data_IF_787645938733
#
_entry.id   IF_787645938733
#
_cell.length_a   1.000
_cell.length_b   1.000
_cell.length_c   1.000
_cell.angle_alpha   90.00
_cell.angle_beta   90.00
_cell.angle_gamma   90.00
#
_symmetry.space_group_name_H-M   'P 1'
#
loop_
_entity.id
_entity.type
_entity.pdbx_description
1 polymer ?
#
# COMPACT_ATOMS: atom_id res chain seq x y z
N UNK A 1 15.74 26.42 -42.30
CA UNK A 1 14.72 27.34 -41.49
C UNK A 1 15.02 26.51 -40.29
N UNK A 2 15.15 27.22 -39.29
CA UNK A 2 15.33 25.94 -38.09
C UNK A 2 14.05 26.11 -37.23
N UNK A 3 13.40 25.06 -36.78
CA UNK A 3 12.25 24.87 -36.10
C UNK A 3 12.43 25.52 -34.40
N UNK A 4 11.72 26.32 -34.06
CA UNK A 4 11.56 27.35 -32.75
C UNK A 4 10.79 26.74 -31.87
N UNK A 5 11.09 25.65 -30.92
CA UNK A 5 10.15 24.89 -29.80
C UNK A 5 10.30 25.98 -28.67
N UNK A 6 9.53 26.66 -28.92
CA UNK A 6 9.75 27.94 -27.54
C UNK A 6 9.75 27.54 -25.96
N UNK A 7 10.50 26.61 -25.81
CA UNK A 7 10.59 26.04 -24.32
C UNK A 7 12.32 26.09 -24.23
N UNK A 8 12.60 26.47 -22.86
CA UNK A 8 13.75 26.99 -22.05
C UNK A 8 13.71 25.82 -21.27
N UNK A 9 15.36 25.08 -20.51
CA UNK A 9 15.27 24.32 -19.51
C UNK A 9 16.81 24.98 -19.07
N UNK A 10 16.63 25.11 -17.66
CA UNK A 10 17.73 26.17 -16.83
C UNK A 10 17.76 25.46 -15.79
N UNK A 11 19.03 24.42 -15.27
CA UNK A 11 19.48 23.68 -14.18
C UNK A 11 17.98 22.86 -13.93
N UNK A 12 17.16 22.30 -14.14
CA UNK A 12 16.15 21.68 -14.03
C UNK A 12 15.02 22.26 -13.94
N UNK A 13 15.06 23.67 -14.44
CA UNK A 13 13.28 24.09 -14.75
C UNK A 13 12.76 23.97 -15.96
N UNK A 14 11.87 23.87 -15.82
CA UNK A 14 11.58 24.14 -17.74
C UNK A 14 9.92 24.77 -18.13
N UNK A 15 10.08 25.77 -18.49
CA UNK A 15 8.99 26.70 -19.05
C UNK A 15 9.04 27.09 -20.45
N UNK A 16 7.36 27.43 -20.90
CA UNK A 16 7.57 28.01 -22.28
C UNK A 16 7.84 29.32 -22.12
N UNK A 17 8.49 30.05 -23.08
CA UNK A 17 8.91 31.53 -23.13
C UNK A 17 7.87 31.93 -23.56
N UNK A 18 6.69 31.68 -23.91
CA UNK A 18 5.58 32.25 -24.23
C UNK A 18 4.20 32.47 -22.64
N UNK A 19 4.84 31.82 -21.61
CA UNK A 19 4.85 32.14 -20.25
C UNK A 19 2.83 31.12 -20.26
N UNK A 20 2.94 30.28 -21.00
CA UNK A 20 1.75 29.03 -20.84
C UNK A 20 2.29 28.19 -19.63
N UNK A 21 1.60 27.16 -19.24
CA UNK A 21 1.78 26.22 -18.32
C UNK A 21 2.72 25.47 -19.17
N UNK A 22 3.83 24.48 -18.48
CA UNK A 22 4.54 23.55 -19.24
C UNK A 22 3.98 22.03 -19.13
N UNK A 23 3.29 21.88 -20.28
CA UNK A 23 2.54 21.00 -20.84
C UNK A 23 3.43 20.34 -22.11
N UNK A 24 3.49 19.08 -22.23
CA UNK A 24 3.95 18.57 -23.59
C UNK A 24 3.03 18.33 -24.93
N UNK A 25 1.62 18.92 -24.58
CA UNK A 25 0.97 19.10 -25.64
C UNK A 25 1.25 20.51 -26.36
N UNK A 26 1.94 21.57 -26.06
CA UNK A 26 1.87 22.76 -26.50
C UNK A 26 2.72 23.18 -28.03
N UNK A 27 2.52 22.53 -28.58
CA UNK A 27 3.74 22.77 -29.92
C UNK A 27 2.96 23.84 -30.59
N UNK A 28 4.44 24.95 -30.77
CA UNK A 28 4.04 25.89 -31.91
C UNK A 28 4.04 25.91 -33.10
N UNK A 29 3.01 26.71 -33.84
CA UNK A 29 2.47 26.42 -35.54
C UNK A 29 3.84 26.29 -36.61
N UNK A 30 3.24 25.28 -37.22
CA UNK A 30 4.76 24.69 -38.05
C UNK A 30 4.77 23.75 -38.45
N UNK A 31 4.17 22.42 -37.97
CA UNK A 31 4.96 21.43 -38.27
C UNK A 31 4.50 20.35 -38.78
N UNK A 32 4.99 19.26 -39.51
CA UNK A 32 4.99 18.33 -40.53
C UNK A 32 3.92 17.54 -40.09
N UNK A 33 2.71 17.49 -41.10
CA UNK A 33 1.87 16.47 -40.43
C UNK A 33 2.28 14.72 -40.88
N UNK A 34 3.32 14.20 -40.50
CA UNK A 34 3.84 12.89 -40.22
C UNK A 34 3.01 12.16 -39.31
N UNK A 35 1.92 11.62 -38.87
CA UNK A 35 1.93 10.92 -37.62
C UNK A 35 2.65 10.12 -37.32
N UNK A 36 3.91 9.46 -37.69
CA UNK A 36 4.72 9.01 -37.39
C UNK A 36 6.28 9.30 -37.09
N UNK A 37 6.34 10.50 -36.61
CA UNK A 37 7.65 10.90 -36.64
C UNK A 37 7.00 11.27 -34.52
N UNK A 38 8.44 10.96 -33.82
CA UNK A 38 8.21 10.87 -32.69
C UNK A 38 9.29 12.45 -32.01
N UNK A 39 9.29 13.00 -30.66
CA UNK A 39 9.97 14.32 -29.96
C UNK A 39 11.25 13.46 -29.53
N UNK A 40 12.84 13.28 -29.35
CA UNK A 40 13.56 13.37 -28.37
C UNK A 40 14.19 14.30 -28.31
N UNK A 41 14.25 14.80 -26.84
CA UNK A 41 15.74 15.59 -25.95
C UNK A 41 16.69 15.52 -25.49
N UNK A 42 18.30 15.99 -26.15
CA UNK A 42 18.90 15.56 -25.26
C UNK A 42 18.71 16.41 -24.07
N UNK A 43 19.37 15.67 -22.73
CA UNK A 43 19.51 16.47 -21.63
C UNK A 43 20.25 17.05 -21.53
N UNK A 44 21.76 16.41 -22.05
CA UNK A 44 22.87 17.14 -21.44
C UNK A 44 22.83 18.57 -23.03
N UNK A 45 22.56 18.80 -24.40
CA UNK A 45 22.42 19.78 -25.01
C UNK A 45 21.52 20.38 -25.09
N UNK A 46 19.99 20.20 -24.17
CA UNK A 46 19.02 20.79 -24.52
C UNK A 46 18.99 21.04 -25.85
N UNK A 47 19.18 19.79 -26.40
CA UNK A 47 18.76 20.05 -28.14
C UNK A 47 17.59 19.00 -28.42
N UNK A 48 16.84 19.30 -28.79
CA UNK A 48 15.65 18.09 -29.96
C UNK A 48 16.05 17.70 -31.05
N UNK A 49 15.41 16.70 -31.39
CA UNK A 49 15.51 16.04 -32.98
C UNK A 49 13.87 15.23 -32.59
N UNK A 50 14.10 14.73 -34.04
CA UNK A 50 12.85 14.21 -34.50
C UNK A 50 13.68 12.65 -34.20
N UNK A 51 12.57 11.53 -34.18
CA UNK A 51 12.99 10.22 -33.99
C UNK A 51 11.72 9.56 -33.97
N UNK A 52 12.01 8.27 -34.79
CA UNK A 52 10.94 7.10 -35.30
C UNK A 52 10.42 6.86 -33.55
N UNK A 53 8.45 6.91 -34.07
CA UNK A 53 8.34 6.26 -32.96
C UNK A 53 8.23 5.08 -32.35
N UNK A 54 8.89 4.25 -33.23
CA UNK A 54 9.41 2.81 -32.60
C UNK A 54 10.74 2.73 -32.67
N UNK A 55 11.70 3.60 -32.11
CA UNK A 55 12.85 3.78 -31.89
C UNK A 55 12.64 3.37 -29.95
N UNK A 56 13.16 2.33 -29.42
CA UNK A 56 13.70 2.02 -28.24
C UNK A 56 15.03 2.80 -27.93
N UNK A 57 14.64 4.15 -27.22
CA UNK A 57 15.43 4.92 -26.50
C UNK A 57 15.43 4.41 -25.10
N UNK A 58 16.92 4.51 -24.14
CA UNK A 58 17.10 4.29 -22.92
C UNK A 58 16.91 5.82 -22.06
N UNK A 59 15.44 6.15 -22.05
CA UNK A 59 15.02 7.30 -21.33
C UNK A 59 14.81 6.90 -20.07
N UNK A 60 15.62 8.35 -19.17
CA UNK A 60 15.48 8.11 -17.60
C UNK A 60 14.57 9.11 -17.46
N UNK A 61 13.57 8.10 -17.12
CA UNK A 61 12.38 8.81 -16.64
C UNK A 61 12.82 9.64 -14.83
N UNK A 62 12.63 11.16 -14.40
CA UNK A 62 12.64 11.08 -13.21
C UNK A 62 11.47 10.14 -12.92
N UNK A 63 11.60 9.10 -12.60
CA UNK A 63 10.58 8.29 -11.56
C UNK A 63 10.54 8.88 -10.53
N UNK A 64 9.23 9.76 -9.88
CA UNK A 64 8.67 9.64 -8.64
C UNK A 64 9.49 8.93 -7.99
N UNK A 65 9.67 8.98 -6.55
CA UNK A 65 10.91 7.82 -5.99
C UNK A 65 9.14 6.80 -5.29
N UNK A 66 9.01 5.57 -6.38
CA UNK A 66 8.03 4.79 -6.07
C UNK A 66 7.51 4.66 -4.81
N UNK A 67 6.71 5.22 -4.14
CA UNK A 67 6.11 5.12 -3.00
C UNK A 67 6.05 3.66 -2.58
N UNK A 68 5.90 3.20 -1.39
CA UNK A 68 6.34 1.75 -1.39
C UNK A 68 5.04 0.70 -0.28
N UNK A 69 5.10 2.55 0.43
CA UNK A 69 4.45 2.21 1.26
C UNK A 69 3.66 3.74 1.88
N UNK A 70 2.57 3.96 3.02
CA UNK A 70 1.73 4.91 3.55
C UNK A 70 2.68 5.71 4.02
N UNK A 71 3.91 5.20 4.61
CA UNK A 71 5.03 6.34 5.35
C UNK A 71 5.96 6.62 4.28
N UNK A 72 6.33 6.18 2.92
CA UNK A 72 6.56 7.24 2.09
C UNK A 72 5.83 8.42 1.52
N UNK A 73 4.41 8.18 1.69
CA UNK A 73 3.43 9.24 0.97
C UNK A 73 3.74 10.57 2.45
N UNK A 74 3.40 9.66 3.46
CA UNK A 74 3.26 10.74 4.62
C UNK A 74 4.38 11.48 4.84
N UNK A 75 5.85 10.60 4.57
CA UNK A 75 7.09 11.52 4.65
C UNK A 75 7.20 12.55 3.30
N UNK A 76 6.42 12.52 2.66
CA UNK A 76 6.50 13.23 1.25
C UNK A 76 5.40 14.47 1.54
N UNK A 77 5.15 14.38 2.16
CA UNK A 77 3.56 15.80 3.17
C UNK A 77 2.33 15.10 2.43
N UNK A 78 1.66 13.96 1.93
CA UNK A 78 0.73 13.69 2.03
C UNK A 78 -0.41 12.97 3.20
N UNK A 79 -0.72 13.67 3.90
CA UNK A 79 -1.20 13.87 5.56
C UNK A 79 -2.74 13.37 5.29
N UNK A 80 -3.31 13.28 4.88
CA UNK A 80 -4.62 12.54 4.53
C UNK A 80 -4.82 11.54 4.24
N UNK A 81 -6.17 11.05 5.71
CA UNK A 81 -6.33 9.46 5.19
C UNK A 81 -7.36 9.43 3.62
N UNK A 82 -6.97 8.38 3.06
CA UNK A 82 -7.52 7.64 1.48
C UNK A 82 -6.70 6.66 0.93
N UNK A 83 -7.36 6.32 0.10
CA UNK A 83 -6.66 5.21 -1.14
C UNK A 83 -5.34 6.04 -1.47
N UNK A 84 -3.94 5.11 -1.42
CA UNK A 84 -3.09 5.68 -2.19
C UNK A 84 -2.80 4.70 -3.23
N UNK A 85 -1.97 4.97 -4.26
CA UNK A 85 -1.45 3.99 -5.15
C UNK A 85 0.00 4.10 -4.52
N UNK A 86 0.50 2.68 -4.01
CA UNK A 86 1.74 1.81 -3.88
C UNK A 86 2.46 1.07 -5.09
N UNK A 87 3.85 1.42 -4.87
CA UNK A 87 4.65 0.64 -5.75
C UNK A 87 5.18 -1.05 -4.81
N UNK A 88 5.17 -2.21 -4.95
CA UNK A 88 5.88 -3.45 -4.30
C UNK A 88 6.58 -4.32 -5.42
N UNK A 89 7.41 -5.19 -5.64
CA UNK A 89 8.04 -5.75 -5.95
C UNK A 89 7.95 -5.17 -7.73
N UNK A 90 7.46 -3.65 -8.20
CA UNK A 90 7.58 -3.61 -9.44
C UNK A 90 5.81 -3.47 -9.99
N UNK A 91 5.22 -3.95 -8.92
CA UNK A 91 3.50 -4.05 -9.27
C UNK A 91 3.04 -2.78 -8.15
N UNK A 92 1.70 -2.11 -9.19
CA UNK A 92 1.17 -1.21 -8.63
C UNK A 92 0.08 -1.95 -7.59
N UNK A 93 -0.23 -1.38 -6.16
CA UNK A 93 -1.55 -1.43 -5.83
C UNK A 93 -2.40 -0.51 -4.98
N UNK A 94 -3.46 -0.69 -4.77
CA UNK A 94 -3.87 0.11 -3.86
C UNK A 94 -4.35 -0.05 -2.56
N UNK A 95 -3.91 0.86 -1.53
CA UNK A 95 -4.06 0.54 -0.03
C UNK A 95 -4.44 2.13 0.85
N UNK A 96 -5.19 1.57 1.46
CA UNK A 96 -5.85 2.32 2.40
C UNK A 96 -5.02 3.00 2.98
N UNK A 97 -4.20 4.10 3.36
CA UNK A 97 -3.59 4.80 4.71
C UNK A 97 -4.52 5.72 5.24
N UNK A 98 -3.85 5.04 6.66
CA UNK A 98 -4.49 6.09 7.63
C UNK A 98 -2.84 6.96 7.88
N UNK A 99 -3.04 8.27 7.86
CA UNK A 99 -2.09 9.60 8.31
C UNK A 99 -2.07 10.25 9.34
N UNK A 100 -3.02 10.18 10.16
CA UNK A 100 -3.56 10.41 11.49
C UNK A 100 -3.16 9.79 12.68
N UNK A 101 -3.49 8.77 12.78
CA UNK A 101 -3.30 7.52 14.36
C UNK A 101 -2.03 7.62 14.30
N UNK A 102 -0.98 7.70 15.76
CA UNK A 102 -0.06 7.51 15.74
C UNK A 102 1.41 7.94 15.10
N UNK A 103 0.45 9.08 14.64
CA UNK A 103 2.08 9.51 13.75
C UNK A 103 1.91 9.78 12.39
N UNK A 104 0.95 8.75 11.91
CA UNK A 104 0.19 8.74 10.46
C UNK A 104 1.35 7.52 9.78
N UNK A 105 1.21 7.69 8.46
CA UNK A 105 2.13 6.40 7.48
C UNK A 105 1.81 4.72 7.87
N UNK A 106 0.63 4.85 8.16
CA UNK A 106 -0.40 3.12 8.57
C UNK A 106 -0.74 2.75 7.40
N UNK A 107 -0.32 1.76 6.74
CA UNK A 107 -1.32 1.13 5.50
C UNK A 107 -1.98 0.12 6.37
N UNK A 108 -3.10 0.18 6.14
CA UNK A 108 -4.44 -0.25 6.60
C UNK A 108 -4.88 -1.97 6.06
N UNK A 109 -4.46 -2.49 6.55
CA UNK A 109 -4.35 -4.08 5.77
C UNK A 109 -5.87 -4.90 5.73
N UNK A 110 -6.46 -4.45 7.44
CA UNK A 110 -8.04 -4.99 7.72
C UNK A 110 -8.62 -3.99 8.21
N UNK A 111 -9.68 -4.06 7.70
CA UNK A 111 -11.24 -3.32 9.19
C UNK A 111 -12.15 -3.91 8.51
N UNK A 112 -13.17 -3.77 9.93
CA UNK A 112 -14.45 -4.31 10.26
C UNK A 112 -15.05 -2.63 11.11
N UNK A 113 -15.79 -2.06 10.04
CA UNK A 113 -16.80 -1.38 10.69
C UNK A 113 -18.60 -2.07 11.05
N UNK A 114 -18.82 -2.65 10.65
CA UNK A 114 -19.74 -3.44 11.06
C UNK A 114 -20.10 -4.92 10.43
N UNK A 115 -21.20 -5.31 10.32
CA UNK A 115 -21.56 -6.97 9.83
C UNK A 115 -22.14 -7.03 8.62
N UNK A 116 -21.85 -6.21 7.27
CA UNK A 116 -22.71 -5.85 6.46
C UNK A 116 -21.81 -7.41 5.51
N UNK A 117 -20.32 -7.44 5.83
CA UNK A 117 -19.58 -8.45 4.84
C UNK A 117 -19.12 -9.38 5.80
N UNK A 118 -19.75 -10.57 5.08
CA UNK A 118 -19.16 -11.82 5.67
C UNK A 118 -17.12 -11.92 5.33
N UNK A 119 -16.78 -12.13 6.46
CA UNK A 119 -15.41 -12.49 6.31
C UNK A 119 -14.90 -14.14 6.52
N UNK A 120 -15.90 -14.98 6.90
CA UNK A 120 -15.91 -16.28 7.56
C UNK A 120 -15.74 -17.25 5.98
N UNK A 121 -16.88 -16.78 5.16
CA UNK A 121 -17.25 -17.92 3.86
C UNK A 121 -15.90 -17.23 2.70
N UNK A 122 -15.00 -16.57 2.98
CA UNK A 122 -14.08 -16.22 1.93
C UNK A 122 -13.22 -17.41 1.79
N UNK A 123 -12.97 -17.78 0.68
CA UNK A 123 -11.99 -19.24 0.02
C UNK A 123 -10.72 -18.70 -0.25
N UNK A 124 -9.36 -19.16 0.29
CA UNK A 124 -8.06 -18.86 0.10
C UNK A 124 -7.66 -17.82 -1.13
N UNK A 125 -8.30 -18.12 -2.42
CA UNK A 125 -7.85 -16.89 -3.19
C UNK A 125 -8.38 -15.71 -3.10
N UNK A 126 -9.25 -15.55 -2.53
CA UNK A 126 -9.83 -14.39 -2.20
C UNK A 126 -8.96 -13.54 -0.77
N UNK A 127 -8.22 -14.33 0.27
CA UNK A 127 -8.11 -14.17 1.12
C UNK A 127 -6.48 -14.11 1.09
N UNK A 128 -5.72 -14.61 -0.05
CA UNK A 128 -4.57 -14.07 -0.63
C UNK A 128 -4.71 -12.66 -1.78
N UNK A 129 -5.83 -12.68 -2.34
CA UNK A 129 -5.56 -11.08 -3.51
C UNK A 129 -6.41 -10.09 -2.56
N UNK A 130 -7.08 -10.56 -1.69
CA UNK A 130 -7.80 -9.08 -1.39
C UNK A 130 -9.32 -9.24 -1.30
N UNK A 131 -10.15 -8.70 -0.35
CA UNK A 131 -12.12 -8.68 -0.92
C UNK A 131 -12.05 -7.21 0.26
N UNK A 132 -13.59 -7.01 -0.29
CA UNK A 132 -14.02 -5.75 0.14
C UNK A 132 -13.77 -4.56 -0.78
N UNK A 133 -14.25 -3.55 -0.18
CA UNK A 133 -13.68 -1.95 -0.79
C UNK A 133 -13.22 -1.60 0.05
N UNK A 134 -11.63 -0.88 -0.37
CA UNK A 134 -11.25 0.21 0.23
C UNK A 134 -11.20 1.52 0.23
N UNK A 135 -11.78 2.15 1.99
CA UNK A 135 -12.49 3.51 1.91
C UNK A 135 -12.52 3.90 3.45
N UNK A 136 -13.35 5.04 3.62
CA UNK A 136 -12.98 5.46 4.99
C UNK A 136 -13.79 4.94 5.90
N UNK A 137 -15.05 4.30 5.96
CA UNK A 137 -15.63 3.44 6.48
C UNK A 137 -16.56 2.16 5.71
N UNK A 138 -15.30 1.08 5.19
CA UNK A 138 -15.93 -0.21 4.78
C UNK A 138 -15.15 -1.39 5.47
N UNK A 139 -15.90 -2.29 5.40
CA UNK A 139 -14.89 -3.51 5.58
C UNK A 139 -13.77 -4.16 4.23
N UNK A 140 -12.97 -4.72 4.91
CA UNK A 140 -11.88 -5.14 3.96
C UNK A 140 -10.83 -5.89 4.51
N UNK A 141 -10.16 -6.37 3.12
CA UNK A 141 -9.06 -7.48 3.65
C UNK A 141 -8.39 -7.27 2.42
N UNK A 142 -7.03 -6.82 2.79
CA UNK A 142 -6.15 -6.42 1.66
C UNK A 142 -5.49 -7.17 0.82
N UNK A 143 -5.50 -8.12 1.36
CA UNK A 143 -4.50 -9.55 0.64
C UNK A 143 -3.41 -9.80 1.60
N UNK A 144 -3.31 -11.38 1.62
CA UNK A 144 -2.17 -11.79 2.19
C UNK A 144 -0.80 -11.61 1.63
N UNK A 145 -1.02 -11.98 -0.25
CA UNK A 145 0.33 -11.76 -0.58
C UNK A 145 1.12 -10.00 -0.94
N UNK A 146 0.03 -9.44 -0.69
CA UNK A 146 0.24 -7.89 -0.72
C UNK A 146 1.28 -7.44 0.91
N UNK A 147 0.40 -8.17 2.14
CA UNK A 147 0.57 -7.99 3.48
C UNK A 147 1.71 -8.75 3.66
N UNK A 148 1.97 -9.89 3.10
CA UNK A 148 3.69 -10.57 3.20
C UNK A 148 4.51 -9.85 2.57
N UNK A 149 4.18 -9.01 1.09
CA UNK A 149 5.52 -8.54 0.90
C UNK A 149 5.92 -7.18 1.15
N UNK A 150 5.07 -6.49 1.68
CA UNK A 150 5.19 -5.76 2.67
C UNK A 150 5.63 -5.76 3.98
N UNK A 151 5.54 -6.71 4.64
CA UNK A 151 6.19 -7.19 6.07
C UNK A 151 7.88 -7.97 5.63
N UNK A 152 7.83 -8.58 4.50
CA UNK A 152 9.16 -9.15 4.32
C UNK A 152 10.32 -7.87 3.74
N UNK A 153 9.70 -6.74 3.56
CA UNK A 153 10.61 -5.61 3.72
C UNK A 153 11.47 -5.02 4.31
N UNK A 154 10.77 -5.13 5.69
CA UNK A 154 11.36 -4.70 6.84
C UNK A 154 11.55 -5.62 7.86
N UNK A 155 12.22 -6.18 8.89
CA UNK A 155 11.95 -7.04 10.17
C UNK A 155 11.36 -6.10 10.87
N UNK A 156 11.45 -4.73 11.46
CA UNK A 156 10.69 -4.26 12.48
C UNK A 156 9.38 -3.54 12.04
N UNK A 157 8.93 -4.06 11.01
CA UNK A 157 7.44 -3.49 10.66
C UNK A 157 6.70 -3.71 12.44
N UNK A 158 5.46 -2.77 12.30
CA UNK A 158 4.91 -2.56 13.78
C UNK A 158 3.76 -2.61 13.14
N UNK A 159 3.15 -3.81 13.65
CA UNK A 159 1.64 -3.76 13.68
C UNK A 159 0.86 -3.02 15.10
N UNK A 160 0.04 -2.27 14.82
CA UNK A 160 -0.97 -1.80 15.56
C UNK A 160 -2.77 -2.52 15.35
N UNK A 161 -3.44 -2.95 16.34
CA UNK A 161 -4.25 -3.33 16.41
C UNK A 161 -5.48 -2.44 17.20
N UNK A 162 -6.82 -1.80 16.31
CA UNK A 162 -6.96 -1.48 17.04
C UNK A 162 -8.42 -2.06 17.36
N UNK A 163 -9.75 -1.82 18.38
CA UNK A 163 -11.01 -2.58 19.01
C UNK A 163 -11.65 -1.09 19.29
N UNK A 164 -12.93 -0.92 18.21
CA UNK A 164 -14.33 -0.37 19.52
C UNK A 164 -15.27 -1.27 19.41
N UNK A 165 -15.92 -0.54 20.75
CA UNK A 165 -16.91 -1.40 21.20
C UNK A 165 -16.83 -3.04 21.64
N UNK A 166 -17.69 -2.99 22.84
CA UNK A 166 -17.73 -4.30 23.99
C UNK A 166 -19.49 -4.20 23.06
N UNK A 167 -19.55 -5.60 22.64
CA UNK A 167 -20.63 -6.62 21.72
C UNK A 167 -21.10 -7.04 22.89
N UNK A 168 -20.53 -7.95 23.94
CA UNK A 168 -21.17 -8.65 25.06
C UNK A 168 -22.52 -8.36 25.68
N UNK A 169 -23.22 -9.02 26.13
CA UNK A 169 -24.39 -9.06 27.12
C UNK A 169 -24.23 -8.41 28.54
N UNK A 170 -24.45 -6.97 28.58
CA UNK A 170 -24.26 -6.10 29.81
C UNK A 170 -22.71 -5.60 29.75
N UNK A 171 -22.07 -5.47 28.37
CA UNK A 171 -20.53 -4.59 28.60
C UNK A 171 -20.51 -3.95 29.53
N UNK A 172 -19.85 -3.34 30.60
CA UNK A 172 -19.70 -2.46 31.52
C UNK A 172 -19.47 -0.78 30.52
N UNK A 173 -18.62 -1.36 29.20
CA UNK A 173 -17.75 -0.25 28.81
C UNK A 173 -18.28 -0.34 26.72
N UNK A 174 -19.38 -0.13 26.87
CA UNK A 174 -19.86 -0.77 25.29
C UNK A 174 -19.38 0.08 24.23
N UNK A 175 -18.85 1.39 24.46
CA UNK A 175 -18.34 2.02 23.50
C UNK A 175 -16.54 2.11 23.92
N UNK A 176 -16.23 1.39 24.61
CA UNK A 176 -14.85 0.77 24.63
C UNK A 176 -13.77 1.58 23.78
N UNK A 177 -12.46 1.27 23.73
CA UNK A 177 -11.66 1.74 22.25
C UNK A 177 -9.79 1.43 22.99
N UNK A 178 -9.77 0.34 22.72
CA UNK A 178 -8.57 -0.45 22.94
C UNK A 178 -7.79 -0.43 21.94
N UNK A 179 -6.24 -0.60 22.04
CA UNK A 179 -4.87 -0.79 20.75
C UNK A 179 -3.97 -1.01 21.61
N UNK A 180 -3.33 -1.79 20.82
CA UNK A 180 -2.40 -2.24 21.23
C UNK A 180 -1.34 -2.28 19.63
N UNK A 181 0.36 -2.22 20.50
CA UNK A 181 1.50 -2.29 19.13
C UNK A 181 1.88 -3.67 19.37
N UNK A 182 2.36 -4.14 18.44
CA UNK A 182 3.31 -5.65 18.48
C UNK A 182 4.15 -5.61 17.61
N UNK A 183 5.50 -5.45 17.62
CA UNK A 183 6.67 -5.65 16.71
C UNK A 183 6.75 -6.56 16.28
N UNK A 184 8.01 -6.29 15.55
CA UNK A 184 8.63 -7.58 14.01
C UNK A 184 7.57 -8.44 13.67
N UNK A 185 6.53 -7.45 13.49
CA UNK A 185 5.25 -8.22 12.42
C UNK A 185 5.77 -8.74 11.11
N UNK A 186 5.63 -10.30 11.32
CA UNK A 186 5.76 -10.74 9.60
C UNK A 186 4.99 -11.96 9.34
N UNK A 187 4.77 -12.25 8.29
CA UNK A 187 3.70 -13.50 7.63
C UNK A 187 4.70 -13.77 6.55
N UNK A 188 5.02 -15.03 6.58
CA UNK A 188 5.36 -15.93 5.33
C UNK A 188 4.76 -16.07 4.21
N UNK A 189 5.30 -16.75 2.83
CA UNK A 189 4.77 -16.36 1.81
C UNK A 189 4.16 -17.35 1.42
N UNK A 190 3.48 -17.59 0.39
CA UNK A 190 2.05 -18.25 0.09
C UNK A 190 2.78 -19.70 -0.17
N UNK A 191 3.93 -20.11 -0.22
CA UNK A 191 4.42 -21.56 0.05
C UNK A 191 4.44 -22.23 1.31
N UNK A 192 4.79 -21.12 2.31
CA UNK A 192 4.25 -21.46 3.70
C UNK A 192 3.27 -21.32 4.40
N UNK A 193 2.14 -20.69 3.59
CA UNK A 193 0.53 -21.17 4.14
C UNK A 193 0.71 -19.76 4.45
N UNK A 194 0.93 -18.61 3.98
CA UNK A 194 1.02 -17.41 4.80
C UNK A 194 1.16 -17.31 6.37
N UNK A 195 2.55 -18.36 6.94
CA UNK A 195 2.33 -18.28 8.79
C UNK A 195 2.86 -16.87 9.11
N UNK A 196 2.44 -16.86 10.41
CA UNK A 196 2.80 -15.47 11.39
C UNK A 196 3.84 -16.06 12.04
N UNK A 197 5.22 -15.97 10.81
CA UNK A 197 6.48 -15.94 11.19
C UNK A 197 7.31 -15.06 12.26
N UNK A 198 6.95 -13.83 12.55
CA UNK A 198 6.82 -13.21 13.72
C UNK A 198 5.77 -12.09 14.49
N UNK A 199 5.80 -12.00 15.82
CA UNK A 199 4.98 -10.89 16.45
C UNK A 199 5.41 -11.03 17.55
N UNK A 200 5.66 -9.69 18.23
CA UNK A 200 6.64 -9.78 19.87
C UNK A 200 5.51 -8.33 20.53
N UNK A 201 5.52 -8.45 21.82
CA UNK A 201 5.55 -7.62 22.68
C UNK A 201 6.67 -7.10 23.24
N UNK A 202 7.03 -5.70 23.45
CA UNK A 202 7.77 -4.83 24.37
C UNK A 202 7.48 -4.93 25.73
N UNK A 203 7.33 -6.11 26.46
CA UNK A 203 7.07 -6.07 27.84
C UNK A 203 7.85 -5.36 29.04
N UNK A 204 8.56 -4.59 28.51
CA UNK A 204 9.21 -3.82 29.47
C UNK A 204 8.46 -2.36 28.68
N UNK A 205 7.72 -1.62 28.19
CA UNK A 205 7.12 -0.80 27.67
C UNK A 205 6.19 -0.88 26.23
N UNK A 206 4.96 -1.43 27.45
CA UNK A 206 3.73 -2.19 26.51
C UNK A 206 2.97 -1.20 25.85
N UNK A 207 2.83 -0.72 24.89
CA UNK A 207 2.12 0.24 24.15
C UNK A 207 1.12 -0.27 23.24
N UNK A 208 0.00 0.41 24.31
CA UNK A 208 -1.43 0.10 24.22
C UNK A 208 -2.20 0.39 25.69
N UNK A 209 -3.55 0.24 25.81
CA UNK A 209 -4.52 -0.28 26.49
C UNK A 209 -5.39 -1.59 26.41
N UNK A 210 -4.79 -1.75 25.08
CA UNK A 210 -5.99 -3.74 25.23
C UNK A 210 -5.08 -4.73 26.35
N UNK A 211 -5.63 -5.40 27.06
CA UNK A 211 -4.95 -6.66 27.93
C UNK A 211 -4.61 -6.98 27.04
N UNK A 212 -2.93 -8.03 27.61
CA UNK A 212 -2.33 -8.43 27.11
C UNK A 212 -1.89 -9.50 28.19
N UNK A 213 -2.60 -10.38 27.90
CA UNK A 213 -2.52 -11.91 29.41
C UNK A 213 -1.77 -12.69 28.26
N UNK A 214 -2.00 -13.97 28.75
CA UNK A 214 -0.96 -15.34 29.03
C UNK A 214 -1.53 -15.94 27.53
N UNK A 215 -2.28 -15.51 26.97
CA UNK A 215 -2.77 -15.80 25.26
C UNK A 215 -2.83 -14.60 24.42
N UNK A 216 -2.33 -13.97 24.02
CA UNK A 216 -2.27 -13.25 23.32
C UNK A 216 -1.86 -13.40 21.70
N UNK A 217 -2.05 -12.12 20.99
CA UNK A 217 -1.89 -12.61 19.71
C UNK A 217 -0.69 -12.81 19.39
N UNK A 218 0.45 -13.31 20.55
CA UNK A 218 1.62 -13.73 20.31
C UNK A 218 1.92 -15.15 20.33
N UNK A 219 0.70 -16.04 20.65
CA UNK A 219 0.45 -17.19 21.06
C UNK A 219 0.66 -17.46 19.40
N UNK A 220 -0.28 -17.26 18.61
CA UNK A 220 -0.39 -17.64 16.65
C UNK A 220 1.25 -17.54 16.26
N UNK A 221 2.12 -17.19 16.42
CA UNK A 221 3.18 -17.36 16.29
C UNK A 221 3.88 -18.56 15.95
N UNK A 222 4.21 -18.50 14.29
CA UNK A 222 4.41 -20.21 13.89
C UNK A 222 2.89 -20.76 13.17
N UNK A 223 1.75 -20.08 13.84
CA UNK A 223 0.52 -20.90 12.87
C UNK A 223 0.66 -19.88 11.69
N UNK A 224 -0.52 -21.22 10.45
CA UNK A 224 -0.16 -21.16 9.27
C UNK A 224 -1.83 -20.41 9.10
N UNK A 225 -1.80 -19.83 7.93
CA UNK A 225 -3.24 -18.91 7.86
C UNK A 225 -3.91 -19.81 7.67
N UNK A 226 -5.66 -20.35 7.20
CA UNK A 226 -6.52 -20.96 7.10
C UNK A 226 -7.96 -20.19 6.40
N UNK A 227 -7.95 -21.01 5.62
CA UNK A 227 -9.62 -20.62 5.35
C UNK A 227 -10.56 -21.72 5.28
N UNK A 228 -12.27 -21.49 4.47
CA UNK A 228 -12.72 -22.29 4.53
C UNK A 228 -12.51 -23.22 3.58
N UNK A 229 -11.67 -23.39 2.68
CA UNK A 229 -11.48 -24.54 1.42
C UNK A 229 -9.62 -25.09 1.85
N UNK A 230 -9.17 -24.23 2.87
CA UNK A 230 -7.57 -24.97 3.12
C UNK A 230 -7.37 -24.98 4.34
N UNK A 231 -7.95 -25.70 5.14
CA UNK A 231 -7.44 -25.46 6.79
C UNK A 231 -5.44 -26.19 6.76
N UNK A 232 -4.83 -25.18 7.48
CA UNK A 232 -3.81 -25.71 7.86
C UNK A 232 -3.04 -25.68 9.31
N UNK A 233 -4.11 -25.68 10.01
CA UNK A 233 -3.54 -26.37 12.11
C UNK A 233 -4.12 -27.73 11.88
N UNK A 234 -3.23 -28.34 12.81
CA UNK A 234 -3.31 -29.57 13.13
C UNK A 234 -4.56 -29.33 13.97
N UNK A 235 -6.12 -29.73 13.46
CA UNK A 235 -7.16 -29.93 14.74
C UNK A 235 -7.13 -30.38 15.70
N UNK A 236 -7.64 -30.12 16.97
CA UNK A 236 -8.79 -30.48 17.44
C UNK A 236 -9.96 -30.66 16.35
N UNK A 237 -11.04 -31.71 16.81
CA UNK A 237 -12.57 -31.39 15.83
C UNK A 237 -13.39 -30.24 16.09
N UNK A 238 -13.14 -29.40 16.57
CA UNK A 238 -13.60 -27.75 17.17
C UNK A 238 -13.91 -27.06 16.08
N UNK A 239 -12.98 -27.08 14.98
CA UNK A 239 -12.81 -25.78 14.08
C UNK A 239 -13.74 -26.00 12.59
N UNK A 240 -14.92 -27.07 12.64
CA UNK A 240 -15.19 -27.32 11.17
C UNK A 240 -17.14 -27.46 12.01
N UNK A 241 -17.57 -27.37 12.74
CA UNK A 241 -18.40 -27.90 12.80
C UNK A 241 -19.50 -26.39 13.33
N UNK A 242 -19.93 -25.59 12.66
CA UNK A 242 -20.78 -24.68 12.88
C UNK A 242 -22.25 -24.82 11.78
#
# INVERSE_FOLDING_TARGET
MHYWTGGQCRNGNCSWVDGSSFDFENFGEGKSYSHDQCIVSSFEEGRWSVADCNEENCFVCETRVAMSDCADWYSAGYTEDGVYNIVVKGKFYKVYCDMHTAGGGWVMFQRRVDSSDSFWDHNWTEYRKGFGKMGPNTNFWMGNELLHQLTAKDRNVTLRVEMRGDRTPNAKNPDGYWWNHYFEFQIGPEETGYTLDGLAINWRNVEGNASTGWYDMTYSVGAKFSTVDRINDPRPNCVTDY
#
